data_IF_518997875529
#
_entry.id   IF_518997875529
#
_cell.length_a   1.000
_cell.length_b   1.000
_cell.length_c   1.000
_cell.angle_alpha   90.00
_cell.angle_beta   90.00
_cell.angle_gamma   90.00
#
_symmetry.space_group_name_H-M   'P 1'
#
loop_
_entity.id
_entity.type
_entity.pdbx_description
1 polymer ?
#
# COMPACT_ATOMS: atom_id res chain seq x y z
N UNK A 1 15.27 -3.77 3.70
CA UNK A 1 15.74 -3.24 2.35
C UNK A 1 15.21 -2.45 1.62
N UNK A 2 13.89 -2.57 1.59
CA UNK A 2 13.08 -1.88 0.18
C UNK A 2 12.63 -0.81 0.69
N UNK A 3 11.88 -0.35 1.53
CA UNK A 3 11.33 0.89 2.29
C UNK A 3 11.57 2.08 2.13
N UNK A 4 12.90 2.33 2.05
CA UNK A 4 13.48 4.26 1.74
C UNK A 4 13.94 4.88 0.41
N UNK A 5 14.26 3.66 -0.43
CA UNK A 5 14.98 4.14 -1.20
C UNK A 5 13.90 3.97 -2.76
N UNK A 6 13.32 2.50 -2.56
CA UNK A 6 12.40 2.69 -3.94
C UNK A 6 11.23 4.17 -3.92
N UNK A 7 10.26 3.99 -2.73
CA UNK A 7 9.66 4.48 -2.24
C UNK A 7 9.62 6.47 -3.51
N UNK A 8 10.48 6.91 -3.01
CA UNK A 8 11.20 8.18 -3.46
C UNK A 8 11.28 8.10 -4.79
N UNK A 9 11.99 7.00 -5.65
CA UNK A 9 11.39 6.46 -7.29
C UNK A 9 10.44 6.66 -7.41
N UNK A 10 9.72 5.80 -6.99
CA UNK A 10 8.11 5.95 -7.39
C UNK A 10 7.59 6.78 -7.37
N UNK A 11 7.68 7.90 -6.20
CA UNK A 11 7.07 9.39 -6.24
C UNK A 11 7.34 9.92 -7.12
N UNK A 12 8.68 9.99 -7.86
CA UNK A 12 9.46 10.67 -8.83
C UNK A 12 8.81 10.25 -10.00
N UNK A 13 8.83 8.65 -10.31
CA UNK A 13 8.25 8.52 -11.61
C UNK A 13 6.57 8.60 -11.57
N UNK A 14 5.73 9.44 -11.35
CA UNK A 14 4.61 9.32 -11.34
C UNK A 14 3.75 8.44 -10.79
N UNK A 15 4.22 7.58 -10.52
CA UNK A 15 3.39 6.04 -9.42
C UNK A 15 2.21 7.54 -8.14
N UNK A 16 1.28 7.16 -8.25
CA UNK A 16 0.29 7.91 -7.44
C UNK A 16 -0.22 6.80 -6.46
N UNK A 17 -0.37 6.03 -6.29
CA UNK A 17 -0.86 4.54 -4.93
C UNK A 17 0.64 3.81 -4.98
N UNK A 18 1.23 3.38 -3.66
CA UNK A 18 1.95 2.34 -3.79
C UNK A 18 1.34 1.08 -2.06
N UNK A 19 1.61 0.15 -2.47
CA UNK A 19 1.54 -0.53 -1.61
C UNK A 19 2.45 -1.57 -0.72
N UNK A 20 2.87 -1.58 0.20
CA UNK A 20 3.89 -2.33 0.79
C UNK A 20 3.19 -3.33 1.91
N UNK A 21 3.42 -4.87 1.14
CA UNK A 21 2.82 -5.72 1.68
C UNK A 21 3.91 -6.46 2.51
N UNK A 22 3.58 -6.47 4.64
CA UNK A 22 4.66 -6.80 5.29
C UNK A 22 4.24 -8.53 5.85
N UNK A 23 4.49 -9.72 4.85
CA UNK A 23 3.91 -10.53 5.31
C UNK A 23 4.39 -10.76 6.81
N UNK A 24 5.30 -10.75 7.28
CA UNK A 24 5.98 -10.84 8.83
C UNK A 24 5.41 -10.36 9.73
N UNK A 25 4.31 -8.97 9.60
CA UNK A 25 3.62 -8.56 10.80
C UNK A 25 2.25 -8.53 10.29
N UNK A 26 1.74 -9.34 8.83
CA UNK A 26 0.64 -9.40 8.24
C UNK A 26 -0.10 -8.25 8.41
N UNK A 27 0.94 -6.70 7.43
CA UNK A 27 0.35 -5.77 7.35
C UNK A 27 0.23 -5.28 5.82
N UNK A 28 -0.40 -4.42 5.49
CA UNK A 28 -0.68 -3.85 4.00
C UNK A 28 -0.23 -2.30 4.47
N UNK A 29 0.32 -1.52 3.79
CA UNK A 29 0.41 -0.21 4.11
C UNK A 29 0.33 0.51 2.61
N UNK A 30 -0.78 1.47 2.84
CA UNK A 30 -0.92 2.06 1.34
C UNK A 30 -0.38 3.48 1.40
N UNK A 31 0.27 4.01 0.67
CA UNK A 31 0.78 4.99 0.30
C UNK A 31 0.26 5.93 -0.75
N UNK A 32 -0.13 7.35 -0.73
CA UNK A 32 -0.64 7.96 -1.83
C UNK A 32 0.08 9.26 -2.01
N UNK A 33 1.36 8.39 -2.92
CA UNK A 33 2.92 9.12 -3.41
C UNK A 33 2.70 10.44 -3.95
N UNK A 34 1.20 10.80 -4.95
CA UNK A 34 0.85 11.87 -5.23
C UNK A 34 0.61 12.80 -4.27
N UNK A 35 0.14 12.77 -3.09
CA UNK A 35 -0.04 13.84 -2.17
C UNK A 35 0.84 13.74 -0.99
N UNK A 36 1.19 12.45 -0.49
CA UNK A 36 2.66 12.38 0.58
C UNK A 36 3.33 10.73 0.41
N UNK A 37 4.50 11.19 -0.31
CA UNK A 37 5.68 9.99 -0.20
C UNK A 37 5.94 9.68 1.22
N UNK A 38 6.01 10.19 2.07
CA UNK A 38 6.48 10.08 3.15
C UNK A 38 5.96 9.26 4.09
N UNK A 39 4.43 9.73 3.91
CA UNK A 39 3.54 9.17 5.01
C UNK A 39 2.82 7.89 4.30
N UNK A 40 2.10 6.85 5.40
CA UNK A 40 1.22 5.93 4.99
C UNK A 40 -0.49 6.80 4.59
N UNK A 41 -1.38 6.46 4.42
CA UNK A 41 -2.50 6.87 4.19
C UNK A 41 -3.56 5.91 4.93
N UNK A 42 -3.12 4.89 5.05
CA UNK A 42 -3.59 3.84 5.48
C UNK A 42 -2.42 2.71 5.73
N UNK A 43 -3.48 1.71 6.95
CA UNK A 43 -2.54 0.77 7.48
C UNK A 43 -3.76 -0.57 7.99
N UNK A 44 -3.67 -1.60 7.29
CA UNK A 44 -4.48 -2.74 6.97
C UNK A 44 -4.03 -3.59 7.35
N UNK A 45 -4.67 -4.37 8.62
CA UNK A 45 -4.26 -6.18 8.96
C UNK A 45 -4.99 -7.04 8.29
N UNK A 46 -4.58 -8.35 9.24
CA UNK A 46 -5.08 -9.11 7.45
C UNK A 46 -6.23 -9.75 7.51
N UNK A 47 -7.03 -9.04 8.29
CA UNK A 47 -8.65 -9.57 8.79
C UNK A 47 -9.57 -8.53 7.81
N UNK A 48 -8.67 -7.72 7.30
CA UNK A 48 -9.38 -6.13 6.40
C UNK A 48 -9.40 -6.01 5.16
N UNK A 49 -10.69 -5.98 4.61
CA UNK A 49 -11.00 -5.64 3.32
C UNK A 49 -11.04 -3.58 3.49
N UNK A 50 -10.39 -3.52 2.08
CA UNK A 50 -10.09 -1.80 2.38
C UNK A 50 -9.92 -1.91 0.31
N UNK A 51 -10.05 -0.51 0.29
CA UNK A 51 -10.31 -0.11 -1.51
C UNK A 51 -9.49 0.61 -1.64
N UNK A 52 -9.08 0.95 -3.30
CA UNK A 52 -8.17 1.69 -3.58
C UNK A 52 -8.49 2.90 -3.60
N UNK A 53 -7.59 3.79 -3.12
CA UNK A 53 -8.38 5.46 -2.99
C UNK A 53 -7.64 5.57 -4.37
N UNK A 54 -6.90 5.49 -5.32
CA UNK A 54 -7.18 5.78 -6.92
C UNK A 54 -8.02 5.07 -7.24
N UNK A 55 -8.54 3.86 -7.34
CA UNK A 55 -9.87 3.21 -8.47
C UNK A 55 -10.63 3.01 -7.08
N UNK A 56 -11.89 4.22 -7.44
CA UNK A 56 -13.19 3.76 -6.87
C UNK A 56 -13.68 2.37 -7.32
N UNK A 57 -14.45 1.67 -5.65
CA UNK A 57 -14.91 0.82 -6.40
C UNK A 57 -14.12 -0.36 -6.25
N UNK A 58 -13.13 -0.88 -6.62
CA UNK A 58 -12.11 -1.50 -6.43
C UNK A 58 -11.72 -2.24 -5.01
N UNK A 59 -11.74 -3.32 -4.37
CA UNK A 59 -11.91 -4.05 -3.32
C UNK A 59 -10.86 -4.84 -3.56
N UNK A 60 -10.49 -5.15 -2.33
CA UNK A 60 -9.50 -6.03 -1.64
C UNK A 60 -9.82 -6.57 -0.12
N UNK A 61 -9.04 -8.35 -0.18
CA UNK A 61 -9.32 -9.16 1.34
C UNK A 61 -8.11 -9.15 1.59
N UNK A 62 -7.41 -8.41 2.54
CA UNK A 62 -6.30 -8.80 2.73
C UNK A 62 -6.05 -10.04 3.37
N UNK A 63 -6.98 -10.81 3.64
CA UNK A 63 -7.16 -12.41 3.71
C UNK A 63 -6.39 -13.44 2.88
N UNK A 64 -7.22 -13.03 2.03
CA UNK A 64 -6.96 -13.24 0.27
C UNK A 64 -5.62 -13.05 -0.14
N UNK A 65 -5.08 -11.79 0.07
CA UNK A 65 -4.01 -11.79 -0.27
C UNK A 65 -2.29 -12.25 0.66
N UNK A 66 -2.83 -12.54 1.85
CA UNK A 66 -1.67 -13.50 2.40
C UNK A 66 -2.03 -15.00 2.71
N UNK A 67 -2.72 -15.49 2.26
CA UNK A 67 -3.01 -16.85 1.87
C UNK A 67 -2.44 -17.26 0.48
N UNK A 68 -1.44 -16.60 -0.23
CA UNK A 68 -0.84 -17.01 -1.00
C UNK A 68 0.42 -17.33 -0.77
#
# INVERSE_FOLDING_TARGET
LDRDNKRRVYATSGVRELWIIAPETRQIQVYLLSRDAANTIATHGENDTFESALFPGLRFSATRIFAQ
#
